data_IF_673475769882
#
_entry.id   IF_673475769882
#
_cell.length_a   1.000
_cell.length_b   1.000
_cell.length_c   1.000
_cell.angle_alpha   90.00
_cell.angle_beta   90.00
_cell.angle_gamma   90.00
#
_symmetry.space_group_name_H-M   'P 1'
#
loop_
_entity.id
_entity.type
_entity.pdbx_description
1 polymer ?
#
# COMPACT_ATOMS: atom_id res chain seq x y z
N UNK A 1 6.81 29.47 14.22
CA UNK A 1 7.75 29.42 12.62
C UNK A 1 7.58 28.23 12.12
N UNK A 2 6.73 28.02 10.86
CA UNK A 2 6.67 26.62 10.82
C UNK A 2 8.18 27.28 9.66
N UNK A 3 9.22 26.10 8.99
CA UNK A 3 10.48 25.84 8.72
C UNK A 3 9.40 24.87 7.30
N UNK A 4 9.78 25.75 6.48
CA UNK A 4 9.30 25.22 5.03
C UNK A 4 10.75 24.76 5.04
N UNK A 5 11.01 23.22 4.92
CA UNK A 5 11.91 22.44 4.71
C UNK A 5 11.91 22.35 2.98
N UNK A 6 12.83 23.37 1.94
CA UNK A 6 12.58 23.14 0.86
C UNK A 6 12.96 21.81 -0.11
N UNK A 7 12.39 20.41 -0.05
CA UNK A 7 12.38 19.56 -0.48
C UNK A 7 12.58 19.82 -2.63
N UNK A 8 13.61 20.41 -2.61
CA UNK A 8 14.28 20.98 -4.07
C UNK A 8 14.40 19.61 -4.88
N UNK A 9 12.81 18.62 -5.74
CA UNK A 9 13.11 18.28 -6.69
C UNK A 9 11.76 18.33 -7.50
N UNK A 10 12.12 19.78 -7.70
CA UNK A 10 11.02 20.04 -9.04
C UNK A 10 11.14 19.81 -10.16
N UNK A 11 10.54 18.21 -10.33
CA UNK A 11 10.41 17.83 -12.20
C UNK A 11 9.85 18.76 -11.95
N UNK A 12 9.89 20.14 -12.86
CA UNK A 12 9.15 20.91 -13.96
C UNK A 12 8.30 19.82 -14.43
N UNK A 13 6.77 19.36 -14.79
CA UNK A 13 5.95 18.06 -15.13
C UNK A 13 5.65 17.39 -15.05
N UNK A 14 5.48 17.27 -13.91
CA UNK A 14 4.81 15.47 -13.40
C UNK A 14 3.76 16.60 -12.47
N UNK A 15 2.45 15.94 -13.04
CA UNK A 15 1.35 16.26 -12.05
C UNK A 15 1.29 15.85 -10.46
N UNK A 16 0.57 16.56 -9.64
CA UNK A 16 0.86 15.90 -8.46
C UNK A 16 -0.31 15.83 -7.80
N UNK A 17 -0.66 14.61 -7.86
CA UNK A 17 -2.47 14.29 -7.06
C UNK A 17 -2.20 14.71 -5.82
N UNK A 18 -1.61 14.89 -5.13
CA UNK A 18 -1.78 15.54 -3.57
C UNK A 18 -0.63 15.00 -2.53
N UNK A 19 -1.08 14.50 -0.91
CA UNK A 19 0.29 14.63 -0.44
C UNK A 19 -0.27 14.19 0.81
N UNK A 20 0.51 13.40 1.49
CA UNK A 20 0.06 12.38 2.84
C UNK A 20 1.11 13.01 3.88
N UNK A 21 0.79 13.23 5.55
CA UNK A 21 1.52 14.05 6.42
C UNK A 21 1.18 12.70 7.25
N UNK A 22 2.14 12.72 8.42
CA UNK A 22 2.59 11.87 9.48
C UNK A 22 1.91 12.58 10.42
N UNK A 23 0.89 12.96 10.88
CA UNK A 23 0.47 13.36 12.26
C UNK A 23 1.12 12.87 13.42
N UNK A 24 1.44 13.84 14.61
CA UNK A 24 2.02 13.38 15.69
C UNK A 24 3.56 14.07 16.27
N UNK A 25 3.93 14.34 14.93
CA UNK A 25 5.30 14.45 14.73
C UNK A 25 6.00 15.74 14.78
N UNK A 26 5.31 16.46 14.91
CA UNK A 26 5.61 18.14 14.51
C UNK A 26 6.02 18.71 13.50
N UNK A 27 6.00 17.64 12.27
CA UNK A 27 6.99 17.88 11.05
C UNK A 27 7.95 17.06 10.68
N UNK A 28 8.87 16.83 11.85
CA UNK A 28 9.67 15.76 11.41
C UNK A 28 9.28 14.17 11.79
N UNK A 29 10.21 13.36 11.57
CA UNK A 29 9.91 12.28 12.38
C UNK A 29 11.09 12.39 13.23
N UNK A 30 11.04 11.51 14.55
CA UNK A 30 11.73 11.54 15.88
C UNK A 30 13.64 11.30 15.72
N UNK A 31 13.43 10.14 14.41
CA UNK A 31 14.70 9.68 14.32
C UNK A 31 15.36 10.58 12.90
N UNK A 32 14.35 11.28 12.25
CA UNK A 32 14.77 12.50 11.01
C UNK A 32 14.53 11.78 10.04
N UNK A 33 14.05 12.39 8.90
CA UNK A 33 13.68 11.61 7.83
C UNK A 33 14.39 11.07 6.85
N UNK A 34 14.28 9.81 6.44
CA UNK A 34 15.17 8.57 5.98
C UNK A 34 15.05 7.96 4.90
N UNK A 35 15.54 8.64 3.46
CA UNK A 35 14.88 7.61 2.58
C UNK A 35 13.64 8.20 2.09
N UNK A 36 12.95 6.36 2.43
CA UNK A 36 11.33 6.38 2.46
C UNK A 36 10.74 6.47 3.47
N UNK A 37 11.14 6.86 4.80
CA UNK A 37 10.79 6.49 6.00
C UNK A 37 11.02 8.29 6.36
N UNK A 38 9.75 9.23 6.21
CA UNK A 38 9.55 10.83 6.08
C UNK A 38 7.91 11.38 7.10
N UNK A 39 8.35 12.03 7.73
CA UNK A 39 6.90 12.44 7.81
C UNK A 39 6.12 12.89 7.17
N UNK A 40 6.51 13.43 5.56
CA UNK A 40 5.66 13.88 4.14
C UNK A 40 5.86 13.31 2.89
N UNK A 41 4.65 12.70 2.23
CA UNK A 41 4.71 11.97 0.96
C UNK A 41 4.40 12.73 0.08
N UNK A 42 4.89 13.02 -1.03
CA UNK A 42 3.94 13.54 -2.28
C UNK A 42 3.41 12.84 -2.93
N UNK A 43 2.70 12.41 -3.29
CA UNK A 43 2.09 11.47 -4.32
C UNK A 43 1.89 12.07 -6.06
N UNK A 44 3.03 11.56 -6.80
CA UNK A 44 3.07 12.58 -7.65
C UNK A 44 2.52 11.38 -9.26
N UNK A 45 2.28 11.77 -10.28
CA UNK A 45 2.17 10.67 -11.65
C UNK A 45 3.63 10.45 -11.76
N UNK A 46 3.79 8.75 -11.82
CA UNK A 46 4.13 7.97 -12.03
C UNK A 46 4.92 8.44 -13.99
N UNK A 47 6.35 7.97 -14.00
CA UNK A 47 6.56 8.37 -15.79
C UNK A 47 5.87 6.81 -16.54
N UNK A 48 6.17 5.65 -15.18
CA UNK A 48 5.43 4.38 -16.18
C UNK A 48 3.83 4.16 -15.52
N UNK A 49 2.66 3.85 -15.20
CA UNK A 49 1.33 3.34 -14.79
C UNK A 49 1.92 2.26 -14.52
N UNK A 50 1.66 2.35 -12.82
CA UNK A 50 2.18 0.94 -12.33
C UNK A 50 0.26 0.86 -11.50
N UNK A 51 -0.71 1.17 -12.05
CA UNK A 51 -2.15 1.12 -11.41
C UNK A 51 -2.44 -0.69 -12.19
N UNK A 52 -3.54 -1.24 -10.83
CA UNK A 52 -3.91 -2.87 -11.29
C UNK A 52 -5.35 -2.73 -11.04
N UNK A 53 -6.01 -3.43 -12.03
CA UNK A 53 -7.67 -3.32 -11.58
C UNK A 53 -7.90 -4.90 -11.89
N UNK A 54 -9.15 -5.47 -10.66
CA UNK A 54 -9.45 -6.51 -10.35
C UNK A 54 -9.51 -7.76 -12.15
N UNK A 55 -9.04 -8.64 -12.40
CA UNK A 55 -9.36 -9.70 -13.90
C UNK A 55 -10.12 -10.92 -13.03
N UNK A 56 -9.08 -11.66 -13.36
CA UNK A 56 -9.96 -13.35 -13.09
C UNK A 56 -10.37 -13.84 -11.67
N UNK A 57 -11.08 -14.46 -11.63
CA UNK A 57 -11.35 -14.89 -10.41
C UNK A 57 -11.81 -16.34 -10.40
N UNK A 58 -10.59 -16.88 -9.29
CA UNK A 58 -10.24 -18.17 -9.10
C UNK A 58 -10.97 -18.73 -8.01
N UNK A 59 -12.55 -19.19 -8.76
CA UNK A 59 -13.14 -19.90 -7.28
C UNK A 59 -12.83 -21.70 -6.75
N UNK A 60 -12.77 -21.86 -6.01
CA UNK A 60 -12.28 -23.09 -5.46
C UNK A 60 -10.95 -23.80 -4.93
N UNK A 61 -9.87 -22.77 -5.16
CA UNK A 61 -8.15 -23.46 -4.81
C UNK A 61 -8.08 -23.88 -3.31
N UNK A 62 -7.13 -24.52 -3.44
CA UNK A 62 -6.92 -25.10 -1.50
C UNK A 62 -5.83 -24.27 -1.35
N UNK A 63 -5.20 -23.66 -0.33
CA UNK A 63 -4.46 -23.02 -0.21
C UNK A 63 -3.06 -22.97 -0.68
N UNK A 64 -2.70 -23.98 -0.75
CA UNK A 64 -1.28 -24.47 -1.15
C UNK A 64 -1.47 -24.39 -3.19
N UNK A 65 -3.21 -24.49 -3.44
CA UNK A 65 -3.53 -23.88 -4.88
C UNK A 65 -3.06 -22.80 -4.84
N UNK A 66 -3.65 -22.28 -4.56
CA UNK A 66 -3.72 -20.68 -4.39
C UNK A 66 -2.24 -19.47 -4.06
N UNK A 67 -1.07 -20.44 -4.10
CA UNK A 67 -0.22 -20.12 -4.02
C UNK A 67 0.51 -20.77 -4.63
N UNK A 68 0.29 -21.55 -5.60
CA UNK A 68 0.98 -22.24 -7.22
C UNK A 68 -0.01 -21.28 -8.22
N UNK A 69 -1.17 -21.05 -8.41
CA UNK A 69 -2.02 -20.14 -9.21
C UNK A 69 -1.64 -18.96 -8.92
N UNK A 70 -0.78 -18.10 -8.05
CA UNK A 70 -0.47 -16.77 -8.18
C UNK A 70 1.02 -16.47 -9.38
N UNK A 71 0.88 -15.96 -10.69
CA UNK A 71 1.67 -15.92 -11.35
C UNK A 71 2.24 -14.55 -11.01
N UNK A 72 3.82 -14.67 -11.13
CA UNK A 72 5.41 -14.04 -10.06
C UNK A 72 4.80 -12.45 -11.18
N UNK A 73 4.53 -12.60 -12.10
CA UNK A 73 4.41 -11.07 -12.96
C UNK A 73 2.87 -10.50 -12.96
N UNK A 74 1.71 -10.91 -12.65
CA UNK A 74 0.90 -10.22 -12.04
C UNK A 74 0.30 -10.06 -10.42
N UNK A 75 -0.69 -9.35 -10.25
CA UNK A 75 -1.00 -8.80 -9.35
C UNK A 75 -2.46 -9.74 -8.49
N UNK A 76 -2.15 -10.13 -7.00
CA UNK A 76 -2.74 -11.24 -6.62
C UNK A 76 -4.03 -11.05 -5.38
N UNK A 77 -5.21 -11.24 -5.07
CA UNK A 77 -5.55 -11.28 -3.86
C UNK A 77 -6.44 -12.68 -3.60
N UNK A 78 -5.56 -13.27 -2.44
CA UNK A 78 -6.29 -14.17 -1.94
C UNK A 78 -7.15 -14.63 -0.62
N UNK A 79 -8.33 -14.41 -1.24
CA UNK A 79 -9.08 -14.99 0.08
C UNK A 79 -9.79 -16.38 0.57
N UNK A 80 -8.59 -16.27 1.77
CA UNK A 80 -9.33 -17.94 2.14
C UNK A 80 -10.33 -17.62 3.12
N UNK A 81 -11.58 -18.88 2.70
CA UNK A 81 -12.87 -18.67 3.37
C UNK A 81 -12.83 -19.99 4.19
N UNK A 82 -12.02 -21.65 3.93
CA UNK A 82 -12.12 -22.23 4.92
C UNK A 82 -10.64 -22.73 4.86
N UNK A 83 -10.23 -23.82 5.37
CA UNK A 83 -9.49 -24.63 5.29
C UNK A 83 -9.11 -25.28 3.86
N UNK A 84 -10.24 -25.40 3.35
CA UNK A 84 -10.43 -26.51 1.53
C UNK A 84 -10.76 -25.34 0.86
N UNK A 85 -10.98 -24.15 1.31
CA UNK A 85 -11.61 -22.87 0.25
C UNK A 85 -10.91 -21.37 0.02
N UNK A 86 -10.43 -21.15 -1.10
CA UNK A 86 -9.82 -19.92 -1.47
C UNK A 86 -10.25 -19.62 -2.34
N UNK A 87 -10.55 -18.04 -2.42
CA UNK A 87 -10.80 -17.48 -3.93
C UNK A 87 -9.74 -16.56 -4.07
N UNK A 88 -8.83 -16.77 -5.26
CA UNK A 88 -8.18 -15.52 -5.96
C UNK A 88 -8.35 -14.87 -6.99
N UNK A 89 -8.13 -13.90 -6.38
CA UNK A 89 -9.07 -12.64 -7.50
C UNK A 89 -7.64 -12.57 -8.42
N UNK A 90 -7.16 -12.07 -9.48
CA UNK A 90 -5.79 -11.85 -10.02
C UNK A 90 -6.11 -9.87 -10.46
N UNK A 91 -5.26 -9.59 -10.47
CA UNK A 91 -5.25 -8.10 -11.14
C UNK A 91 -4.27 -8.05 -12.39
N UNK A 92 -4.85 -7.25 -13.43
CA UNK A 92 -3.94 -6.96 -14.04
C UNK A 92 -3.63 -5.81 -14.53
N UNK A 93 -2.60 -4.84 -15.30
CA UNK A 93 -1.88 -3.58 -15.54
C UNK A 93 -3.16 -2.68 -16.02
N UNK A 94 -3.13 -1.65 -15.06
CA UNK A 94 -3.87 -0.69 -15.65
C UNK A 94 -3.34 0.42 -15.98
N UNK A 95 -3.06 1.30 -16.81
CA UNK A 95 -2.32 1.84 -17.55
C UNK A 95 -2.62 3.45 -17.35
N UNK A 96 -4.03 3.45 -16.40
CA UNK A 96 -5.38 4.94 -16.14
C UNK A 96 -4.95 4.83 -15.08
N UNK A 97 -3.58 4.31 -14.03
CA UNK A 97 -3.86 4.68 -12.72
C UNK A 97 -2.85 4.56 -12.34
N UNK A 98 -2.25 5.14 -11.08
CA UNK A 98 -0.78 4.83 -10.14
C UNK A 98 -1.23 4.08 -9.06
N UNK A 99 -0.39 3.66 -8.45
CA UNK A 99 -0.89 2.89 -7.54
C UNK A 99 0.30 3.16 -6.64
N UNK A 100 0.13 3.84 -5.18
CA UNK A 100 0.91 3.86 -4.03
C UNK A 100 0.96 3.19 -2.91
N UNK A 101 2.04 2.36 -2.00
CA UNK A 101 1.86 1.26 -0.82
C UNK A 101 2.57 2.17 0.50
N UNK A 102 2.02 1.90 1.37
CA UNK A 102 1.54 2.40 2.63
C UNK A 102 2.12 1.30 3.73
N UNK A 103 3.21 1.27 4.13
CA UNK A 103 3.16 0.19 5.74
C UNK A 103 4.28 0.23 6.27
N UNK A 104 4.53 -0.27 7.26
CA UNK A 104 6.01 -0.65 7.84
C UNK A 104 7.25 -1.33 7.06
N UNK A 105 6.72 -1.75 6.13
CA UNK A 105 7.75 -2.45 5.83
C UNK A 105 8.62 -1.60 5.01
N UNK A 106 10.27 -2.48 5.24
CA UNK A 106 11.21 -1.32 3.92
C UNK A 106 11.22 -2.12 2.88
N UNK A 107 10.51 -3.19 2.59
CA UNK A 107 10.34 -4.15 1.25
C UNK A 107 10.23 -2.88 0.03
N UNK A 108 10.98 -3.13 -1.00
CA UNK A 108 10.60 -2.49 -2.42
C UNK A 108 9.29 -2.23 -3.06
N UNK A 109 7.98 -2.90 -2.52
CA UNK A 109 6.92 -2.57 -2.92
C UNK A 109 6.46 -1.32 -1.99
N UNK A 110 6.86 -1.03 -0.92
CA UNK A 110 6.23 0.09 0.24
C UNK A 110 7.25 1.48 -0.66
N UNK A 111 6.33 2.43 -0.91
CA UNK A 111 6.62 3.93 -1.36
C UNK A 111 6.81 4.93 -0.58
N UNK A 112 5.88 4.58 0.75
CA UNK A 112 6.19 5.66 2.00
C UNK A 112 6.27 4.59 2.99
N UNK A 113 7.25 4.47 3.99
CA UNK A 113 7.41 3.62 5.09
C UNK A 113 6.75 4.36 6.07
N UNK A 114 5.80 4.17 6.77
CA UNK A 114 5.82 4.65 8.30
C UNK A 114 5.78 3.39 9.63
N UNK A 115 6.21 4.03 10.30
CA UNK A 115 6.70 3.29 11.56
C UNK A 115 5.77 3.64 12.88
N UNK A 116 6.14 2.89 14.02
CA UNK A 116 5.43 3.13 15.58
C UNK A 116 6.31 4.18 15.77
N UNK A 117 5.25 5.56 16.42
CA UNK A 117 5.87 6.56 17.23
C UNK A 117 6.33 6.09 18.37
N UNK A 118 7.39 5.61 19.27
CA UNK A 118 7.78 5.97 20.42
C UNK A 118 7.35 6.76 21.00
N UNK A 119 6.48 6.70 22.40
CA UNK A 119 6.47 7.98 23.25
C UNK A 119 7.84 8.73 23.64
N UNK A 120 8.59 9.82 23.51
CA UNK A 120 9.25 10.56 23.68
C UNK A 120 9.98 10.24 24.59
N UNK A 121 9.44 9.35 25.83
CA UNK A 121 10.40 9.16 27.33
C UNK A 121 10.63 7.61 27.76
N UNK A 122 10.21 6.48 26.85
CA UNK A 122 10.57 5.52 26.98
C UNK A 122 12.25 5.25 25.63
N UNK A 123 13.16 5.09 26.51
CA UNK A 123 13.96 4.67 25.96
C UNK A 123 14.01 2.28 26.17
N UNK A 124 13.24 2.27 25.28
CA UNK A 124 13.25 0.67 25.08
C UNK A 124 12.22 0.17 23.63
N UNK A 125 12.82 -0.81 23.45
CA UNK A 125 12.42 -1.38 22.28
C UNK A 125 10.68 -1.21 22.22
N UNK A 126 10.06 -0.84 21.16
CA UNK A 126 8.45 -0.65 21.32
C UNK A 126 8.11 -2.26 20.78
N UNK A 127 7.50 -2.43 21.76
CA UNK A 127 7.24 -4.16 21.71
C UNK A 127 7.18 -4.54 21.06
N UNK A 128 6.19 -4.37 20.45
CA UNK A 128 5.00 -4.45 18.66
C UNK A 128 4.45 -3.46 17.95
N UNK A 129 4.87 -3.53 16.64
CA UNK A 129 4.22 -2.58 16.15
C UNK A 129 2.65 -2.79 15.49
N UNK A 130 1.84 -2.30 15.58
CA UNK A 130 0.03 -1.97 15.60
C UNK A 130 0.17 -1.78 13.90
N UNK A 131 1.02 -1.14 13.58
CA UNK A 131 1.30 -0.79 11.98
C UNK A 131 1.00 -2.76 10.89
N UNK A 132 0.40 -2.08 10.32
CA UNK A 132 0.72 -3.29 9.20
C UNK A 132 1.93 -3.46 8.35
N UNK A 133 2.42 -4.72 7.42
CA UNK A 133 3.66 -4.30 6.81
C UNK A 133 3.68 -3.85 5.39
N UNK A 134 2.30 -4.15 5.05
CA UNK A 134 1.63 -3.54 4.05
C UNK A 134 0.21 -2.94 4.30
N UNK A 135 0.39 -1.69 4.40
CA UNK A 135 -0.83 -1.50 5.40
C UNK A 135 -2.43 -1.12 4.29
N UNK A 136 -2.00 -0.38 3.84
CA UNK A 136 -3.05 0.17 2.24
C UNK A 136 -1.98 1.02 0.99
N UNK A 137 -2.85 0.77 0.04
CA UNK A 137 -2.36 1.21 -1.21
C UNK A 137 -3.63 2.63 -1.20
N UNK A 138 -3.32 3.38 -2.03
CA UNK A 138 -3.80 4.83 -2.78
C UNK A 138 -3.54 4.64 -4.26
N UNK A 139 -4.71 4.95 -5.00
CA UNK A 139 -4.62 4.57 -6.38
C UNK A 139 -5.19 5.62 -6.95
N UNK A 140 -4.40 6.32 -7.84
CA UNK A 140 -4.65 7.66 -8.29
C UNK A 140 -5.07 7.63 -9.82
N UNK A 141 -5.96 8.42 -10.18
CA UNK A 141 -6.43 8.61 -11.75
C UNK A 141 -4.93 9.19 -12.79
N UNK A 142 -4.62 9.25 -13.53
CA UNK A 142 -3.64 9.34 -14.29
C UNK A 142 -4.42 10.35 -15.19
N UNK A 143 -5.54 10.65 -15.42
CA UNK A 143 -6.30 11.43 -16.01
C UNK A 143 -7.21 12.55 -15.21
N UNK A 144 -7.54 13.71 -15.00
CA UNK A 144 -8.44 14.58 -14.65
C UNK A 144 -9.86 13.57 -14.60
N UNK A 145 -10.54 13.63 -12.91
CA UNK A 145 -10.11 15.08 -12.01
C UNK A 145 -8.64 14.45 -11.22
N UNK A 146 -8.28 13.73 -11.57
CA UNK A 146 -7.10 12.80 -10.34
C UNK A 146 -7.29 12.59 -9.49
N UNK A 147 -8.71 11.63 -9.48
CA UNK A 147 -9.30 11.04 -8.08
C UNK A 147 -8.27 10.28 -7.77
N UNK A 148 -8.16 10.10 -6.51
CA UNK A 148 -7.52 9.42 -5.50
C UNK A 148 -8.69 8.96 -4.97
N UNK A 149 -8.08 7.36 -4.53
CA UNK A 149 -9.05 5.81 -3.37
C UNK A 149 -7.86 5.52 -2.61
N UNK A 150 -8.30 5.11 -1.59
CA UNK A 150 -7.88 4.23 -0.53
C UNK A 150 -8.46 2.68 -0.59
N UNK A 151 -7.04 2.13 -0.50
CA UNK A 151 -7.71 0.66 -0.26
C UNK A 151 -6.83 0.35 0.35
N UNK A 152 -7.51 -1.07 1.61
CA UNK A 152 -6.65 -1.83 2.87
C UNK A 152 -5.84 -2.73 2.29
N UNK A 153 -5.10 -3.06 3.02
CA UNK A 153 -3.88 -3.87 2.42
C UNK A 153 -2.94 -3.34 1.42
N UNK A 154 -1.85 -3.58 1.31
CA UNK A 154 -0.70 -3.84 0.18
C UNK A 154 -0.02 -5.13 0.05
N UNK A 155 0.21 -5.00 -1.53
CA UNK A 155 0.49 -6.10 -1.79
C UNK A 155 1.81 -6.32 -1.47
N UNK A 156 2.69 -8.23 -0.59
CA UNK A 156 3.52 -7.83 -0.87
C UNK A 156 4.66 -8.06 -1.85
N UNK A 157 5.82 -8.12 -1.50
CA UNK A 157 7.03 -8.60 -2.30
C UNK A 157 6.74 -9.79 -3.94
N UNK A 158 5.52 -10.62 -3.30
CA UNK A 158 5.18 -11.95 -4.30
C UNK A 158 3.76 -11.04 -5.30
N UNK A 159 3.92 -10.02 -5.19
CA UNK A 159 2.33 -9.14 -5.31
C UNK A 159 1.44 -9.65 -5.19
N UNK A 160 1.25 -9.95 -4.02
CA UNK A 160 0.12 -10.78 -3.10
C UNK A 160 -0.48 -10.03 -2.07
N UNK A 161 -1.79 -10.31 -1.51
CA UNK A 161 -2.66 -10.16 -0.67
C UNK A 161 -3.10 -11.08 -0.03
N UNK A 162 -2.81 -11.16 0.90
CA UNK A 162 -3.64 -12.86 1.88
C UNK A 162 -4.31 -12.43 3.46
N UNK A 163 -5.34 -12.69 3.04
CA UNK A 163 -6.67 -12.31 4.01
C UNK A 163 -7.14 -14.00 4.49
N UNK A 164 -6.72 -14.19 5.64
CA UNK A 164 -6.84 -15.52 5.78
C UNK A 164 -8.38 -15.38 6.38
N UNK A 165 -8.83 -16.92 7.42
CA UNK A 165 -10.03 -16.77 7.57
C UNK A 165 -10.28 -15.97 8.73
N UNK A 166 -10.20 -15.43 9.60
CA UNK A 166 -10.35 -14.38 10.68
C UNK A 166 -10.48 -12.79 10.65
N UNK A 167 -10.21 -12.60 8.91
CA UNK A 167 -10.17 -11.79 8.28
C UNK A 167 -11.81 -11.94 7.99
N UNK A 168 -12.84 -10.51 8.63
CA UNK A 168 -14.18 -10.63 8.74
C UNK A 168 -14.58 -10.02 6.99
N UNK A 169 -14.86 -10.98 6.38
CA UNK A 169 -15.14 -10.81 4.99
C UNK A 169 -15.88 -10.63 4.15
N UNK A 170 -17.19 -10.80 5.19
CA UNK A 170 -18.51 -11.02 5.14
C UNK A 170 -19.47 -9.86 4.30
N UNK A 171 -18.43 -8.68 3.74
CA UNK A 171 -18.97 -7.22 3.09
C UNK A 171 -18.10 -7.37 1.69
N UNK A 172 -16.82 -7.74 1.83
CA UNK A 172 -16.14 -7.14 0.38
C UNK A 172 -16.10 -8.02 -0.68
N UNK A 173 -16.99 -9.32 -0.71
CA UNK A 173 -16.73 -10.40 -1.66
C UNK A 173 -17.83 -9.93 -2.78
N UNK A 174 -19.15 -9.26 -2.15
CA UNK A 174 -20.52 -8.79 -2.85
C UNK A 174 -20.69 -7.49 -3.13
N UNK A 175 -19.62 -6.38 -2.75
CA UNK A 175 -20.02 -4.84 -3.80
C UNK A 175 -19.17 -5.16 -5.37
N UNK A 176 -20.43 -5.85 -6.16
CA UNK A 176 -20.16 -4.94 -7.43
C UNK A 176 -20.88 -3.50 -7.51
#
# INVERSE_FOLDING_TARGET
MFSLGQDNTSSKGSVKYGELLVLGCNGALPSGDKGRRKSRFSLCRRNKANGVKPSTIHASCTPQAAKAISNKEQHSISYTLSRAQTVVVEYTHDGTSDMFQIGRSTENPIDFVVTDMAPMNQEGPLIQSTISRFACRIICQRNPPYSARIFAAGFDSSKNIFLGVTCKLTRMIYAN
#
